data_IF_359457897922
#
_entry.id   IF_359457897922
#
_cell.length_a   1.000
_cell.length_b   1.000
_cell.length_c   1.000
_cell.angle_alpha   90.00
_cell.angle_beta   90.00
_cell.angle_gamma   90.00
#
_symmetry.space_group_name_H-M   'P 1'
#
loop_
_entity.id
_entity.type
_entity.pdbx_description
1 polymer ?
#
# COMPACT_ATOMS: atom_id res chain seq x y z
N UNK A 1 27.90 -16.82 -40.40
CA UNK A 1 26.93 -16.28 -40.89
C UNK A 1 26.99 -18.29 -40.32
N UNK A 2 26.09 -18.31 -39.16
CA UNK A 2 25.93 -19.46 -38.95
C UNK A 2 25.28 -19.55 -37.59
N UNK A 3 23.85 -19.63 -37.05
CA UNK A 3 23.12 -19.33 -35.99
C UNK A 3 22.80 -20.36 -35.27
N UNK A 4 22.74 -20.82 -34.03
CA UNK A 4 22.70 -22.00 -33.12
C UNK A 4 20.88 -21.47 -32.15
N UNK A 5 19.71 -21.99 -33.01
CA UNK A 5 18.34 -21.54 -32.26
C UNK A 5 18.63 -22.65 -31.20
N UNK A 6 18.42 -22.18 -29.52
CA UNK A 6 18.13 -23.20 -28.26
C UNK A 6 16.78 -22.82 -28.57
N UNK A 7 15.97 -23.80 -28.37
CA UNK A 7 14.44 -24.52 -27.94
C UNK A 7 14.28 -24.61 -26.40
N UNK A 8 12.98 -24.06 -25.85
CA UNK A 8 12.76 -24.42 -24.65
C UNK A 8 11.91 -25.07 -24.32
N UNK A 9 11.59 -26.44 -23.83
CA UNK A 9 10.59 -26.75 -23.85
C UNK A 9 9.48 -26.57 -22.64
N UNK A 10 8.01 -26.48 -23.60
CA UNK A 10 6.83 -26.24 -22.58
C UNK A 10 6.14 -27.16 -21.89
N UNK A 11 6.31 -26.68 -20.42
CA UNK A 11 5.50 -27.83 -19.44
C UNK A 11 4.07 -27.06 -19.58
N UNK A 12 3.47 -28.74 -19.10
CA UNK A 12 2.09 -28.78 -19.02
C UNK A 12 1.27 -27.82 -17.95
N UNK A 13 -0.04 -27.25 -18.65
CA UNK A 13 -1.24 -27.04 -17.81
C UNK A 13 -1.81 -28.35 -17.03
N UNK A 14 -1.95 -28.31 -15.93
CA UNK A 14 -2.65 -29.04 -15.33
C UNK A 14 -4.14 -28.15 -15.13
N UNK A 15 -4.95 -28.75 -15.60
CA UNK A 15 -6.25 -28.55 -15.21
C UNK A 15 -6.66 -29.11 -14.00
N UNK A 16 -7.65 -29.04 -12.76
CA UNK A 16 -8.44 -29.75 -11.85
C UNK A 16 -9.68 -29.53 -11.94
N UNK A 17 -10.46 -30.32 -12.35
CA UNK A 17 -11.95 -30.20 -12.71
C UNK A 17 -12.89 -30.47 -11.70
N UNK A 18 -13.95 -29.73 -11.63
CA UNK A 18 -15.22 -30.23 -10.88
C UNK A 18 -15.49 -31.62 -10.53
N UNK A 19 -15.97 -31.74 -9.12
CA UNK A 19 -16.31 -32.94 -9.05
C UNK A 19 -18.09 -32.55 -7.90
N UNK A 20 -18.89 -32.48 -8.30
CA UNK A 20 -20.24 -32.79 -7.63
C UNK A 20 -20.49 -33.72 -7.04
N UNK A 21 -20.88 -33.44 -5.18
CA UNK A 21 -21.62 -34.94 -4.54
C UNK A 21 -22.88 -34.01 -3.90
N UNK A 22 -23.89 -34.75 -4.46
CA UNK A 22 -25.60 -34.56 -4.35
C UNK A 22 -25.35 -36.13 -2.93
N UNK A 23 -26.77 -35.97 -1.80
CA UNK A 23 -27.26 -36.69 -1.71
C UNK A 23 -27.90 -36.35 -0.09
N UNK A 24 -29.18 -35.73 -0.40
CA UNK A 24 -30.11 -36.80 -0.26
C UNK A 24 -30.55 -37.64 1.44
N UNK A 25 -31.45 -36.86 2.29
CA UNK A 25 -32.79 -37.55 3.14
C UNK A 25 -32.36 -38.30 4.24
N UNK A 26 -32.54 -37.87 4.87
CA UNK A 26 -33.21 -38.62 6.24
C UNK A 26 -34.28 -37.72 7.36
N UNK A 27 -35.36 -38.04 7.58
CA UNK A 27 -36.07 -37.49 8.76
C UNK A 27 -35.80 -38.18 9.82
N UNK A 28 -36.48 -38.05 11.14
CA UNK A 28 -36.01 -38.07 12.10
C UNK A 28 -36.64 -37.02 13.50
N UNK A 29 -37.38 -37.76 13.88
CA UNK A 29 -38.56 -37.24 14.68
C UNK A 29 -38.18 -37.10 16.14
N UNK A 30 -38.49 -35.66 17.25
CA UNK A 30 -38.51 -35.76 18.15
C UNK A 30 -37.50 -35.30 19.14
N UNK A 31 -37.35 -34.16 19.75
CA UNK A 31 -37.35 -34.00 21.53
C UNK A 31 -37.65 -32.71 21.45
N UNK A 32 -38.79 -32.63 22.39
CA UNK A 32 -38.85 -31.05 22.77
C UNK A 32 -37.83 -30.92 24.10
N UNK A 33 -37.19 -29.24 23.99
CA UNK A 33 -36.18 -29.47 25.45
C UNK A 33 -36.37 -27.77 25.05
N UNK A 34 -36.81 -27.29 26.67
CA UNK A 34 -37.57 -26.06 26.83
C UNK A 34 -35.44 -24.97 26.72
N UNK A 35 -36.25 -24.42 26.27
CA UNK A 35 -35.10 -22.89 25.88
C UNK A 35 -35.37 -21.86 26.55
N UNK A 36 -34.39 -21.11 27.36
CA UNK A 36 -35.22 -20.11 28.13
C UNK A 36 -35.61 -18.98 27.39
N UNK A 37 -36.24 -17.67 27.71
CA UNK A 37 -36.80 -16.78 26.79
C UNK A 37 -36.02 -15.68 26.02
N UNK A 38 -36.60 -15.83 24.74
CA UNK A 38 -36.04 -14.76 23.52
C UNK A 38 -36.16 -13.43 23.98
N UNK A 39 -35.08 -13.19 24.57
CA UNK A 39 -34.56 -11.65 24.46
C UNK A 39 -35.17 -10.89 23.09
N UNK A 40 -35.87 -10.39 22.47
CA UNK A 40 -36.21 -9.81 21.22
C UNK A 40 -36.95 -8.62 21.86
N UNK A 41 -36.18 -8.16 22.36
CA UNK A 41 -36.04 -6.58 22.66
C UNK A 41 -35.13 -6.23 21.19
N UNK A 42 -35.52 -4.83 20.56
CA UNK A 42 -34.72 -4.28 19.77
C UNK A 42 -33.16 -4.49 20.16
N UNK A 43 -32.47 -5.04 19.34
CA UNK A 43 -31.05 -5.11 19.66
C UNK A 43 -30.76 -3.32 18.88
N UNK A 44 -30.29 -3.16 20.08
CA UNK A 44 -30.08 -1.41 18.79
C UNK A 44 -28.75 -1.85 18.35
N UNK A 45 -28.61 -0.91 17.19
CA UNK A 45 -27.92 -1.20 15.95
C UNK A 45 -26.01 -1.08 16.53
N UNK A 46 -25.74 -2.06 16.31
CA UNK A 46 -23.91 -1.97 16.64
C UNK A 46 -23.63 -0.26 16.74
N UNK A 47 -23.71 -0.32 17.98
CA UNK A 47 -22.58 1.21 18.00
C UNK A 47 -22.02 1.56 16.72
N UNK A 48 -21.73 2.93 16.77
CA UNK A 48 -20.49 3.52 15.34
C UNK A 48 -19.58 3.18 15.95
N UNK A 49 -18.70 1.94 15.57
CA UNK A 49 -17.54 1.51 15.97
C UNK A 49 -16.60 2.62 15.01
N UNK A 50 -16.27 3.87 15.88
CA UNK A 50 -15.17 4.64 15.96
C UNK A 50 -13.97 3.79 15.06
N UNK A 51 -14.00 4.00 13.77
CA UNK A 51 -12.70 3.29 13.09
C UNK A 51 -11.79 4.30 13.72
N UNK A 52 -10.69 3.57 14.46
CA UNK A 52 -9.55 4.43 14.51
C UNK A 52 -8.64 5.12 13.86
N UNK A 53 -8.64 5.55 12.84
CA UNK A 53 -8.30 6.41 12.17
C UNK A 53 -8.03 7.77 12.69
N UNK A 54 -7.54 7.73 13.69
CA UNK A 54 -6.84 9.03 14.85
C UNK A 54 -5.85 9.29 13.83
N UNK A 55 -5.95 10.14 12.84
CA UNK A 55 -5.03 11.45 12.40
C UNK A 55 -6.01 11.91 10.76
N UNK A 56 -6.45 13.06 10.87
CA UNK A 56 -6.69 13.73 10.01
C UNK A 56 -4.84 13.99 8.89
N UNK A 57 -4.61 13.33 8.66
CA UNK A 57 -2.71 13.32 8.72
C UNK A 57 -3.22 13.87 6.76
N UNK A 58 -3.29 15.28 6.66
CA UNK A 58 -2.78 15.89 5.31
C UNK A 58 -2.01 14.95 4.74
N UNK A 59 -1.81 14.41 3.56
CA UNK A 59 -1.46 13.16 2.83
C UNK A 59 0.01 13.50 2.54
N UNK A 60 0.90 12.48 3.37
CA UNK A 60 2.47 12.82 3.47
C UNK A 60 2.87 12.62 1.78
N UNK A 61 2.16 12.34 1.04
CA UNK A 61 2.58 12.05 -0.15
C UNK A 61 1.52 12.53 -1.46
N UNK A 62 1.73 13.47 -1.91
CA UNK A 62 1.28 13.89 -3.04
C UNK A 62 1.81 13.64 -4.23
N UNK A 63 0.80 13.27 -5.05
CA UNK A 63 1.14 12.43 -6.80
C UNK A 63 0.34 13.12 -7.82
N UNK A 64 1.08 13.99 -8.58
CA UNK A 64 0.77 14.70 -9.74
C UNK A 64 -0.65 13.40 -10.81
N UNK A 65 -1.79 14.07 -10.42
CA UNK A 65 -3.28 14.07 -11.09
C UNK A 65 -3.06 12.81 -12.37
N UNK A 66 -2.49 12.99 -13.00
CA UNK A 66 -1.98 12.08 -14.35
C UNK A 66 -1.08 10.71 -14.24
N UNK A 67 -0.04 11.04 -12.73
CA UNK A 67 0.72 9.48 -12.47
C UNK A 67 -0.59 8.87 -11.44
N UNK A 68 -1.24 9.19 -10.90
CA UNK A 68 -2.12 8.52 -9.79
C UNK A 68 -2.45 6.78 -10.34
N UNK A 69 -2.61 6.85 -11.66
CA UNK A 69 -3.31 5.65 -12.24
C UNK A 69 -2.10 4.67 -12.36
N UNK A 70 -1.20 5.09 -12.81
CA UNK A 70 -0.15 4.64 -12.90
C UNK A 70 1.52 4.00 -11.87
N UNK A 71 1.17 4.74 -10.41
CA UNK A 71 1.73 4.62 -9.53
C UNK A 71 1.17 4.30 -8.73
N UNK A 72 1.11 3.51 -7.74
CA UNK A 72 0.87 3.10 -6.77
C UNK A 72 1.68 2.64 -5.38
N UNK A 73 1.63 3.49 -4.49
CA UNK A 73 2.74 3.50 -2.74
C UNK A 73 1.84 2.55 -1.54
N UNK A 74 2.87 2.00 -1.31
CA UNK A 74 2.67 0.50 -0.34
C UNK A 74 2.80 1.58 0.86
N UNK A 75 1.66 1.98 1.53
CA UNK A 75 1.93 2.86 2.62
C UNK A 75 2.10 1.86 4.09
N UNK A 76 2.41 0.81 3.65
CA UNK A 76 2.27 -0.23 4.74
C UNK A 76 3.91 -0.73 4.99
N UNK A 77 4.78 -0.18 4.11
CA UNK A 77 6.31 -0.43 4.16
C UNK A 77 7.06 0.81 3.62
N UNK A 78 6.17 1.73 4.27
CA UNK A 78 7.44 3.23 4.38
C UNK A 78 7.75 2.68 5.60
N UNK A 79 9.05 2.98 5.76
CA UNK A 79 10.49 3.05 6.65
C UNK A 79 10.70 4.40 6.88
N UNK A 80 10.22 4.84 7.87
CA UNK A 80 10.10 6.13 8.59
C UNK A 80 11.13 6.21 10.17
N UNK A 81 12.33 7.14 9.79
CA UNK A 81 13.01 6.68 11.05
C UNK A 81 13.54 8.53 11.79
N UNK A 82 12.55 8.59 13.01
CA UNK A 82 12.22 9.62 13.85
C UNK A 82 13.76 10.52 13.56
N UNK A 83 13.70 12.07 14.17
CA UNK A 83 15.27 12.43 14.83
C UNK A 83 15.67 11.79 16.17
N UNK A 84 17.05 11.44 16.24
CA UNK A 84 17.78 11.91 17.46
C UNK A 84 18.33 12.90 17.61
N UNK A 85 19.35 12.78 18.61
CA UNK A 85 20.20 13.61 19.46
C UNK A 85 21.24 13.57 17.98
N UNK A 86 21.56 12.66 17.25
CA UNK A 86 22.45 12.56 16.66
C UNK A 86 22.04 12.03 15.18
N UNK A 87 21.19 11.49 15.03
CA UNK A 87 20.66 11.29 13.55
C UNK A 87 19.10 12.42 13.23
N UNK A 88 19.58 12.72 12.10
CA UNK A 88 17.97 13.47 11.39
C UNK A 88 17.15 12.54 10.86
N UNK A 89 15.86 13.28 10.62
CA UNK A 89 14.83 12.37 9.82
C UNK A 89 15.66 11.19 8.31
N UNK A 90 14.93 10.33 8.89
CA UNK A 90 15.18 9.49 7.39
C UNK A 90 13.76 8.48 6.81
N UNK A 91 13.97 9.33 5.34
CA UNK A 91 12.26 8.40 4.88
C UNK A 91 12.31 7.52 4.21
N UNK A 92 11.97 6.48 3.53
CA UNK A 92 12.27 5.27 2.56
C UNK A 92 10.32 4.81 2.12
N UNK A 93 10.06 5.25 0.56
CA UNK A 93 8.53 5.16 0.61
C UNK A 93 8.81 3.99 -0.59
N UNK A 94 8.13 2.98 -0.74
CA UNK A 94 8.15 2.13 -1.48
C UNK A 94 6.91 2.54 -2.86
N UNK A 95 7.62 2.43 -4.03
CA UNK A 95 6.38 3.31 -5.24
C UNK A 95 6.32 2.28 -6.07
N UNK A 96 5.35 1.46 -6.66
CA UNK A 96 5.59 0.42 -7.81
C UNK A 96 4.66 1.27 -8.67
N UNK A 97 5.18 0.83 -9.90
CA UNK A 97 4.39 1.33 -11.37
C UNK A 97 3.36 -0.12 -11.49
N UNK A 98 2.17 0.64 -12.07
CA UNK A 98 1.39 -0.29 -12.61
C UNK A 98 0.96 -0.37 -13.98
N UNK A 99 2.05 0.52 -14.52
CA UNK A 99 2.16 0.47 -16.22
C UNK A 99 2.76 -0.75 -16.57
N UNK A 100 2.92 -0.61 -17.83
CA UNK A 100 3.38 -2.02 -18.92
C UNK A 100 4.86 -1.68 -19.05
N UNK A 101 4.68 0.02 -19.46
CA UNK A 101 5.99 0.73 -20.13
C UNK A 101 6.58 1.29 -19.07
N UNK A 102 7.84 1.24 -19.05
CA UNK A 102 8.77 1.85 -18.39
C UNK A 102 8.61 3.92 -18.19
N UNK A 103 8.64 4.21 -17.02
CA UNK A 103 8.29 5.78 -16.96
C UNK A 103 9.51 6.41 -16.25
N UNK A 104 9.92 8.06 -16.29
CA UNK A 104 10.86 8.43 -15.35
C UNK A 104 9.45 9.47 -14.25
N UNK A 105 9.95 9.55 -13.22
CA UNK A 105 9.49 10.59 -12.42
C UNK A 105 10.08 11.55 -11.76
N UNK A 106 9.60 12.56 -11.03
CA UNK A 106 10.70 13.49 -10.55
C UNK A 106 10.43 13.14 -8.96
N UNK A 107 10.74 13.23 -7.97
CA UNK A 107 10.15 13.45 -6.82
C UNK A 107 11.33 14.25 -5.76
N UNK A 108 10.35 14.88 -4.97
CA UNK A 108 10.95 15.91 -3.24
C UNK A 108 10.58 15.27 -2.21
N UNK A 109 11.27 15.08 -1.31
CA UNK A 109 10.85 15.26 0.16
C UNK A 109 11.41 16.82 0.67
N UNK A 110 10.30 17.12 1.39
CA UNK A 110 10.59 18.42 2.37
C UNK A 110 10.02 17.82 3.80
N UNK A 111 10.77 18.84 4.56
CA UNK A 111 10.62 18.41 5.97
C UNK A 111 10.54 19.51 6.84
N UNK A 112 9.64 19.33 7.92
CA UNK A 112 9.13 20.18 8.49
C UNK A 112 9.55 19.97 10.15
N UNK A 113 9.13 20.80 10.88
CA UNK A 113 9.52 20.89 12.55
C UNK A 113 8.56 20.77 13.15
N UNK A 114 8.36 20.43 14.58
CA UNK A 114 7.02 20.18 15.08
C UNK A 114 6.20 21.26 15.40
N UNK A 115 6.14 22.57 14.81
CA UNK A 115 5.29 23.42 14.31
C UNK A 115 4.66 23.35 12.92
N UNK A 116 5.31 22.58 12.13
CA UNK A 116 5.11 22.45 11.08
C UNK A 116 5.09 23.71 9.92
N UNK A 117 6.21 24.26 9.93
CA UNK A 117 7.15 24.99 9.57
C UNK A 117 8.11 24.39 8.60
N UNK A 118 8.56 24.45 7.29
CA UNK A 118 9.68 23.85 5.97
C UNK A 118 10.72 24.00 6.83
N UNK A 119 11.62 22.93 7.15
CA UNK A 119 12.98 22.99 7.80
C UNK A 119 13.91 22.75 6.54
N UNK A 120 13.72 21.92 5.98
CA UNK A 120 14.28 21.49 4.55
C UNK A 120 13.71 20.84 3.92
N UNK A 121 14.23 20.12 2.58
CA UNK A 121 14.09 19.17 1.34
C UNK A 121 14.87 19.20 0.82
N UNK A 122 14.78 17.77 -0.11
CA UNK A 122 16.07 17.12 -1.28
C UNK A 122 16.04 17.80 -2.16
N UNK A 123 15.29 18.67 -2.75
CA UNK A 123 15.30 19.06 -4.54
C UNK A 123 14.65 17.51 -4.71
N UNK A 124 14.18 17.86 -6.05
CA UNK A 124 13.50 17.06 -7.37
C UNK A 124 14.93 16.28 -7.71
N UNK A 125 14.39 14.94 -7.39
CA UNK A 125 15.34 13.47 -8.08
C UNK A 125 14.51 12.94 -9.04
N UNK A 126 15.20 12.79 -10.40
CA UNK A 126 15.05 11.58 -11.33
C UNK A 126 15.03 10.36 -10.93
N UNK A 127 13.80 9.74 -10.94
CA UNK A 127 13.70 8.37 -10.53
C UNK A 127 12.98 7.42 -12.06
N UNK A 128 13.61 6.39 -12.48
CA UNK A 128 12.68 5.73 -13.88
C UNK A 128 12.15 4.64 -13.01
N UNK A 129 10.81 4.92 -13.14
CA UNK A 129 10.22 3.47 -12.79
C UNK A 129 10.36 2.27 -14.20
N UNK A 130 10.36 0.78 -13.70
CA UNK A 130 10.70 -0.16 -14.80
C UNK A 130 8.78 -0.14 -14.77
N UNK A 131 8.89 -1.16 -15.67
CA UNK A 131 7.73 -1.56 -15.49
C UNK A 131 6.89 -2.49 -14.86
N UNK A 132 5.79 -1.97 -13.83
CA UNK A 132 5.19 -3.82 -12.96
C UNK A 132 6.22 -3.78 -11.66
N UNK A 133 7.13 -2.86 -11.53
CA UNK A 133 8.60 -3.23 -10.70
C UNK A 133 8.08 -1.89 -9.27
N UNK A 134 8.65 -2.24 -8.23
CA UNK A 134 9.08 -1.28 -6.68
C UNK A 134 10.45 -1.00 -6.92
N UNK A 135 10.48 0.26 -6.83
CA UNK A 135 11.58 1.05 -6.14
C UNK A 135 11.27 1.60 -5.19
N UNK A 136 12.27 1.73 -4.08
CA UNK A 136 12.48 3.10 -2.90
C UNK A 136 12.65 4.37 -2.88
N UNK A 137 12.16 5.11 -2.96
CA UNK A 137 12.26 6.54 -3.41
C UNK A 137 12.59 7.04 -1.68
N UNK A 138 13.68 7.51 -1.52
CA UNK A 138 14.92 8.23 -0.24
C UNK A 138 14.97 9.41 -0.31
N UNK A 139 14.66 10.16 1.43
CA UNK A 139 14.94 11.23 1.62
C UNK A 139 15.70 11.42 2.81
N UNK A 140 16.72 12.02 3.22
CA UNK A 140 17.01 12.56 4.59
C UNK A 140 17.19 14.00 5.01
N UNK A 141 16.55 14.57 6.11
CA UNK A 141 16.52 15.51 6.36
C UNK A 141 18.06 15.96 6.57
N UNK A 142 18.54 17.71 6.79
CA UNK A 142 19.65 17.98 6.74
C UNK A 142 20.12 18.51 8.44
N UNK A 143 19.02 18.72 8.99
CA UNK A 143 18.50 19.26 9.64
C UNK A 143 18.03 17.89 10.98
N UNK A 144 18.34 18.06 12.31
CA UNK A 144 16.89 17.48 13.65
C UNK A 144 16.54 18.03 13.52
N UNK A 145 15.85 19.21 13.39
CA UNK A 145 14.68 19.80 13.88
C UNK A 145 13.95 19.41 13.14
N UNK A 146 13.94 19.00 11.78
CA UNK A 146 13.17 17.93 11.05
C UNK A 146 12.04 16.50 12.11
N UNK A 147 10.90 17.50 12.37
CA UNK A 147 9.99 15.91 12.94
C UNK A 147 8.83 15.25 12.11
N UNK A 148 8.23 15.95 11.24
CA UNK A 148 7.24 15.60 10.14
C UNK A 148 8.00 15.58 8.62
N UNK A 149 7.78 15.10 7.12
CA UNK A 149 7.91 14.96 5.79
C UNK A 149 6.43 14.85 5.07
N UNK A 150 6.99 15.38 4.00
CA UNK A 150 6.08 15.21 2.50
C UNK A 150 7.45 14.84 1.75
N UNK A 151 6.62 13.91 0.64
CA UNK A 151 6.94 13.43 -0.36
C UNK A 151 6.13 14.20 -1.66
N UNK A 152 6.37 14.39 -2.52
CA UNK A 152 5.88 15.49 -3.98
C UNK A 152 6.80 14.59 -4.89
N UNK A 153 5.70 13.72 -6.11
CA UNK A 153 5.95 12.90 -7.20
C UNK A 153 5.16 13.66 -8.46
N UNK A 154 6.30 14.04 -9.35
CA UNK A 154 5.45 14.39 -10.41
C UNK A 154 5.97 13.79 -11.84
N UNK A 155 5.52 14.06 -12.72
CA UNK A 155 5.82 13.52 -14.22
C UNK A 155 7.12 14.18 -14.59
N UNK A 156 7.80 13.29 -15.20
CA UNK A 156 9.24 13.92 -15.31
C UNK A 156 9.51 14.44 -17.15
N UNK A 157 8.33 14.59 -18.01
CA UNK A 157 7.48 14.58 -19.03
C UNK A 157 7.20 16.35 -19.32
#
# INVERSE_FOLDING_TARGET
MRTPHHRTPSHARTDRSAGRSLALLAAGLLAAGAAPACDSGPRPPAGVVQDPIVQPQYPNITIDGALQRFLAVDYTQIVYRKPTETTPVFVQVPARSQADNEFAVQYNFEFFDETGRKVGQTGYKLETLPSRRQVFMTGNAITQAAVAWRLDIRSAR
#
